data_IF_232239631952
#
_entry.id   IF_232239631952
#
_cell.length_a   1.000
_cell.length_b   1.000
_cell.length_c   1.000
_cell.angle_alpha   90.00
_cell.angle_beta   90.00
_cell.angle_gamma   90.00
#
_symmetry.space_group_name_H-M   'P 1'
#
loop_
_entity.id
_entity.type
_entity.pdbx_description
1 polymer ?
#
# COMPACT_ATOMS: atom_id res chain seq x y z
N UNK A 1 3.92 -23.37 8.05
CA UNK A 1 3.85 -22.27 7.94
C UNK A 1 4.71 -21.25 8.84
N UNK A 2 6.02 -21.37 8.97
CA UNK A 2 6.10 -20.26 10.09
C UNK A 2 5.76 -18.76 10.63
N UNK A 3 4.55 -18.50 11.16
CA UNK A 3 4.24 -17.13 11.57
C UNK A 3 5.53 -16.63 12.43
N UNK A 4 6.00 -16.13 11.66
CA UNK A 4 6.84 -15.02 12.82
C UNK A 4 6.01 -14.03 13.36
N UNK A 5 5.63 -14.15 14.41
CA UNK A 5 5.10 -13.35 15.28
C UNK A 5 6.51 -11.83 15.41
N UNK A 6 6.35 -11.01 15.02
CA UNK A 6 7.27 -9.88 15.05
C UNK A 6 6.50 -9.23 16.09
N UNK A 7 5.03 -8.88 15.84
CA UNK A 7 4.65 -7.90 16.99
C UNK A 7 4.02 -9.29 18.03
N UNK A 8 3.85 -8.77 19.60
CA UNK A 8 2.85 -9.51 20.39
C UNK A 8 1.55 -9.44 20.24
N UNK A 9 0.47 -9.90 20.57
CA UNK A 9 -0.65 -9.53 20.98
C UNK A 9 -1.03 -8.12 21.73
N UNK A 10 -0.19 -7.45 22.24
CA UNK A 10 -0.53 -6.26 23.18
C UNK A 10 -0.06 -5.64 22.27
N UNK A 11 1.24 -5.55 21.43
CA UNK A 11 1.78 -4.39 20.35
C UNK A 11 0.61 -4.45 19.26
N UNK A 12 0.29 -5.36 19.29
CA UNK A 12 -0.64 -5.19 17.86
C UNK A 12 -2.22 -4.73 18.60
N UNK A 13 -2.42 -4.51 19.97
CA UNK A 13 -3.63 -4.09 19.90
C UNK A 13 -3.35 -2.50 20.37
N UNK A 14 -1.97 -2.22 20.91
CA UNK A 14 -1.68 -0.97 20.80
C UNK A 14 -1.56 -0.16 19.57
N UNK A 15 -1.38 -0.54 17.82
CA UNK A 15 -1.10 0.00 17.39
C UNK A 15 -2.80 0.12 16.73
N UNK A 16 -3.64 -1.11 16.84
CA UNK A 16 -5.06 -0.48 16.61
C UNK A 16 -5.78 0.18 17.44
N UNK A 17 -5.48 0.40 18.66
CA UNK A 17 -5.91 1.83 19.09
C UNK A 17 -5.77 3.16 18.60
N UNK A 18 -4.02 2.78 18.61
CA UNK A 18 -3.61 4.26 17.47
C UNK A 18 -3.86 4.64 16.31
N UNK A 19 -4.44 3.36 15.74
CA UNK A 19 -5.28 3.50 14.30
C UNK A 19 -6.62 4.27 14.45
N UNK A 20 -7.15 4.28 15.46
CA UNK A 20 -8.39 5.35 15.82
C UNK A 20 -8.11 6.52 16.36
N UNK A 21 -7.03 7.03 16.53
CA UNK A 21 -6.07 8.14 16.94
C UNK A 21 -5.44 8.40 17.84
N UNK A 22 -4.40 9.15 18.30
CA UNK A 22 -3.83 9.47 19.00
C UNK A 22 -4.10 9.62 20.61
N UNK A 23 -3.12 8.54 21.54
CA UNK A 23 -3.30 8.47 22.26
C UNK A 23 -2.08 8.84 23.33
N UNK A 24 -2.60 9.57 24.79
CA UNK A 24 -1.54 9.14 25.88
C UNK A 24 -1.72 7.59 26.44
N UNK A 25 -0.20 7.64 27.80
CA UNK A 25 -0.12 6.50 28.29
C UNK A 25 -1.07 5.94 28.82
N UNK A 26 -1.73 6.91 29.54
CA UNK A 26 -3.01 6.72 30.58
C UNK A 26 -4.45 6.00 30.26
N UNK A 27 -4.52 6.52 28.44
CA UNK A 27 -5.58 5.90 27.78
C UNK A 27 -5.76 4.55 27.21
N UNK A 28 -3.82 4.24 26.54
CA UNK A 28 -3.65 3.37 26.13
C UNK A 28 -3.48 2.02 27.64
N UNK A 29 -3.31 2.44 28.88
CA UNK A 29 -2.91 1.59 29.89
C UNK A 29 -4.74 1.31 30.37
N UNK A 30 -6.07 2.23 30.38
CA UNK A 30 -6.99 1.94 30.33
C UNK A 30 -7.46 0.94 29.70
N UNK A 31 -7.17 0.85 28.33
CA UNK A 31 -7.83 0.15 27.06
C UNK A 31 -7.05 -1.18 26.77
N UNK A 32 -5.47 -1.67 27.40
CA UNK A 32 -5.28 -2.52 27.41
C UNK A 32 -5.50 -3.40 28.41
N UNK A 33 -5.57 -3.30 29.57
CA UNK A 33 -5.98 -3.44 30.87
C UNK A 33 -5.10 -4.26 30.93
N UNK A 34 -3.77 -4.03 30.91
CA UNK A 34 -2.64 -4.34 31.53
C UNK A 34 -1.86 -3.19 32.38
N UNK A 35 -1.02 -3.25 33.73
CA UNK A 35 0.05 -2.61 33.91
C UNK A 35 0.75 -1.70 33.37
N UNK A 36 0.47 -0.42 33.82
CA UNK A 36 1.39 0.86 33.36
C UNK A 36 3.01 0.89 33.05
N UNK A 37 3.76 -0.04 33.91
CA UNK A 37 5.19 -0.65 33.35
C UNK A 37 5.02 -1.21 31.97
N UNK A 38 3.91 -2.57 31.99
CA UNK A 38 3.57 -3.08 30.95
C UNK A 38 3.77 -2.43 29.62
N UNK A 39 2.53 -1.47 29.39
CA UNK A 39 2.58 -0.84 28.21
C UNK A 39 3.87 0.05 28.14
N UNK A 40 4.15 0.90 28.94
CA UNK A 40 5.57 1.66 29.08
C UNK A 40 6.50 0.30 27.76
N UNK A 41 6.78 -0.47 28.16
CA UNK A 41 8.01 -1.57 27.98
C UNK A 41 7.18 -1.87 26.11
N UNK A 42 6.36 -2.03 26.17
CA UNK A 42 5.72 -1.94 24.86
C UNK A 42 5.74 -0.76 23.93
N UNK A 43 5.53 0.19 24.21
CA UNK A 43 5.53 1.58 23.47
C UNK A 43 7.09 1.60 23.69
N UNK A 44 7.70 1.50 23.99
CA UNK A 44 9.35 1.42 24.28
C UNK A 44 9.75 0.90 22.84
N UNK A 45 9.09 -0.67 22.57
CA UNK A 45 9.77 -1.25 21.98
C UNK A 45 9.25 -1.08 20.27
N UNK A 46 7.98 -0.47 20.15
CA UNK A 46 7.37 0.43 18.80
C UNK A 46 7.81 1.27 18.81
N UNK A 47 8.78 2.29 19.62
CA UNK A 47 9.40 3.43 19.04
C UNK A 47 10.42 2.67 18.99
N UNK A 48 11.12 2.36 19.23
CA UNK A 48 12.59 1.30 18.94
C UNK A 48 12.45 0.90 17.51
N UNK A 49 11.38 0.45 17.03
CA UNK A 49 10.82 -0.06 15.93
C UNK A 49 10.50 0.71 14.66
N UNK A 50 10.50 2.11 15.26
CA UNK A 50 9.63 3.79 14.66
C UNK A 50 8.18 3.42 13.94
N UNK A 51 7.85 2.55 14.59
CA UNK A 51 6.48 2.02 14.76
C UNK A 51 5.29 3.05 15.00
N UNK A 52 5.58 3.63 16.05
CA UNK A 52 5.02 4.81 16.94
C UNK A 52 6.03 5.89 17.35
N UNK A 53 5.61 7.16 17.34
CA UNK A 53 6.63 8.19 17.93
C UNK A 53 5.49 9.08 19.29
N UNK A 54 6.30 9.03 20.26
CA UNK A 54 6.13 10.22 21.43
C UNK A 54 6.07 11.57 21.07
N UNK A 55 5.02 12.22 21.20
CA UNK A 55 5.60 14.03 21.10
C UNK A 55 4.79 14.24 22.29
N UNK A 56 5.66 15.73 23.07
CA UNK A 56 5.91 16.09 24.65
C UNK A 56 4.33 17.30 23.91
N UNK A 57 2.96 16.96 24.77
CA UNK A 57 1.87 18.35 24.50
C UNK A 57 2.06 18.63 26.16
N UNK A 58 1.71 20.14 26.08
CA UNK A 58 1.85 21.32 27.56
C UNK A 58 0.08 20.74 27.58
N UNK A 59 -0.36 20.49 28.91
CA UNK A 59 -1.86 20.37 29.30
C UNK A 59 -2.10 21.41 30.35
N UNK A 60 -2.73 21.43 30.86
CA UNK A 60 -3.12 22.55 32.59
C UNK A 60 -2.50 21.66 33.80
N UNK A 61 -2.27 20.22 33.28
CA UNK A 61 -1.85 19.86 34.62
C UNK A 61 -0.41 19.07 34.29
N UNK A 62 0.22 20.00 33.60
CA UNK A 62 1.94 19.69 33.20
C UNK A 62 2.02 18.85 31.89
N UNK A 63 3.12 18.35 32.01
CA UNK A 63 3.89 17.30 30.43
C UNK A 63 3.44 16.56 30.43
N UNK A 64 2.46 16.17 29.38
CA UNK A 64 1.74 14.98 28.94
C UNK A 64 2.94 14.32 27.45
N UNK A 65 3.01 12.78 27.24
CA UNK A 65 3.27 12.25 25.79
C UNK A 65 2.23 11.62 25.07
N UNK A 66 2.34 12.36 23.93
CA UNK A 66 0.70 11.17 22.69
C UNK A 66 1.44 10.66 21.77
N UNK A 67 1.43 9.33 21.72
CA UNK A 67 1.61 8.74 20.68
C UNK A 67 1.11 8.57 19.85
N UNK A 68 1.46 8.27 18.33
CA UNK A 68 1.13 8.48 17.18
C UNK A 68 1.58 7.63 16.46
N UNK A 69 1.04 6.88 15.26
CA UNK A 69 1.52 5.78 14.69
C UNK A 69 2.53 6.42 13.40
N UNK A 70 3.80 5.84 12.97
CA UNK A 70 4.45 6.39 12.07
C UNK A 70 4.34 5.61 10.85
N UNK A 71 4.12 6.08 9.75
CA UNK A 71 4.40 5.13 8.25
C UNK A 71 5.66 4.07 8.70
N UNK A 72 5.38 2.85 8.43
CA UNK A 72 6.52 1.90 8.74
C UNK A 72 5.58 0.46 7.82
N UNK A 73 7.07 0.44 7.06
CA UNK A 73 7.42 -0.62 6.45
C UNK A 73 8.38 -1.47 7.22
N UNK A 74 8.14 -3.18 6.96
CA UNK A 74 8.74 -4.33 7.38
C UNK A 74 8.76 -5.60 6.28
N UNK A 75 10.22 -5.21 5.61
CA UNK A 75 10.15 -6.51 4.74
C UNK A 75 11.48 -7.36 5.65
N UNK A 76 10.75 -9.04 5.53
CA UNK A 76 11.47 -10.22 5.88
C UNK A 76 11.81 -11.23 4.33
N UNK A 77 13.18 -11.12 3.95
CA UNK A 77 13.21 -11.87 3.09
C UNK A 77 13.91 -13.45 3.41
N UNK A 78 13.38 -14.30 3.48
CA UNK A 78 13.92 -15.44 3.89
C UNK A 78 14.45 -16.45 2.44
N UNK A 79 15.77 -16.66 2.22
CA UNK A 79 16.03 -17.37 0.85
C UNK A 79 16.15 -18.61 1.36
N UNK A 80 16.13 -19.67 1.40
CA UNK A 80 16.44 -21.36 1.73
C UNK A 80 17.36 -21.45 0.70
N UNK A 81 18.08 -21.56 -0.58
CA UNK A 81 18.78 -21.38 -1.20
C UNK A 81 20.40 -20.94 -0.61
N UNK A 82 20.23 -19.76 -0.87
CA UNK A 82 21.40 -19.16 -0.26
C UNK A 82 21.37 -18.98 1.85
N UNK A 83 20.99 -19.78 2.03
CA UNK A 83 20.65 -19.51 3.48
C UNK A 83 20.92 -18.48 4.33
N UNK A 84 19.81 -17.12 3.96
CA UNK A 84 20.03 -15.79 4.30
C UNK A 84 18.71 -15.83 4.66
N UNK A 85 18.48 -14.82 5.75
CA UNK A 85 17.49 -13.74 6.49
C UNK A 85 17.61 -12.86 6.47
N UNK A 86 17.04 -11.69 6.22
CA UNK A 86 17.40 -10.38 6.43
C UNK A 86 15.89 -9.67 6.36
N UNK A 87 16.34 -8.82 7.39
CA UNK A 87 14.67 -7.77 7.81
C UNK A 87 15.60 -6.65 7.84
N UNK A 88 14.70 -5.53 7.32
CA UNK A 88 15.15 -4.23 7.42
C UNK A 88 13.52 -3.61 7.52
N UNK A 89 13.91 -2.44 8.42
CA UNK A 89 12.58 -1.40 7.74
C UNK A 89 12.96 -0.49 6.00
N UNK A 90 11.92 -0.37 6.07
CA UNK A 90 11.85 -0.02 3.92
C UNK A 90 11.87 1.54 3.89
N UNK A 91 11.98 2.50 4.57
CA UNK A 91 12.18 3.37 4.51
C UNK A 91 13.78 4.33 3.64
N UNK A 92 14.54 3.03 4.03
CA UNK A 92 15.82 3.54 3.29
C UNK A 92 15.82 2.74 1.93
N UNK A 93 15.47 2.22 1.67
CA UNK A 93 15.51 0.79 -0.02
C UNK A 93 14.11 0.58 -0.53
N UNK A 94 12.71 0.49 -0.26
CA UNK A 94 11.82 0.33 -1.07
C UNK A 94 10.63 1.82 -1.50
N UNK A 95 10.83 1.62 -2.55
CA UNK A 95 9.41 2.70 -3.44
C UNK A 95 8.67 2.17 -2.77
N UNK A 96 7.48 2.97 -2.37
CA UNK A 96 6.55 2.34 -2.36
C UNK A 96 5.62 1.69 -2.71
N UNK A 97 5.71 1.89 -3.84
CA UNK A 97 5.51 1.43 -5.40
C UNK A 97 5.83 -0.34 -5.10
N UNK A 98 6.88 -0.62 -4.86
CA UNK A 98 7.35 -2.42 -4.63
C UNK A 98 6.43 -2.63 -3.82
N UNK A 99 6.11 -2.55 -2.62
CA UNK A 99 5.35 -3.47 -2.10
C UNK A 99 3.58 -3.20 -2.01
N UNK A 100 3.06 -2.25 -2.82
CA UNK A 100 1.73 -2.61 -3.97
C UNK A 100 2.04 -3.71 -5.13
N UNK A 101 2.87 -4.00 -5.82
CA UNK A 101 3.75 -5.22 -6.38
C UNK A 101 3.21 -6.37 -5.47
N UNK A 102 3.97 -6.81 -3.99
CA UNK A 102 3.73 -7.56 -3.99
C UNK A 102 2.45 -8.45 -3.51
N UNK A 103 1.54 -7.05 -3.78
CA UNK A 103 -0.16 -8.11 -4.05
C UNK A 103 -0.30 -9.04 -5.20
N UNK A 104 0.63 -8.64 -6.19
CA UNK A 104 0.42 -9.17 -7.13
C UNK A 104 0.30 -11.32 -7.24
N UNK A 105 -0.58 -11.76 -7.36
CA UNK A 105 -0.38 -13.40 -7.38
C UNK A 105 0.26 -13.77 -8.04
N UNK A 106 0.41 -13.70 -9.32
CA UNK A 106 1.40 -14.37 -9.85
C UNK A 106 2.87 -13.52 -10.21
N UNK A 107 4.42 -14.17 -9.19
CA UNK A 107 5.05 -13.61 -9.36
C UNK A 107 6.20 -13.17 -11.19
N UNK A 108 5.69 -13.89 -12.17
CA UNK A 108 6.37 -13.51 -13.01
C UNK A 108 5.70 -12.23 -13.50
N UNK A 109 4.26 -11.79 -13.12
CA UNK A 109 4.33 -10.52 -13.64
C UNK A 109 4.65 -9.32 -12.63
N UNK A 110 5.37 -9.11 -11.81
CA UNK A 110 5.75 -8.65 -11.30
C UNK A 110 6.45 -7.49 -11.93
N UNK A 111 7.59 -8.36 -11.95
CA UNK A 111 8.94 -7.40 -12.60
C UNK A 111 8.78 -6.68 -14.17
N UNK A 112 7.12 -7.47 -14.73
CA UNK A 112 6.67 -6.50 -16.15
C UNK A 112 5.89 -5.26 -15.59
N UNK A 113 5.05 -5.40 -14.57
CA UNK A 113 4.43 -4.57 -14.08
C UNK A 113 5.06 -3.48 -13.64
N UNK A 114 6.39 -3.41 -12.87
CA UNK A 114 7.20 -2.93 -12.36
C UNK A 114 8.04 -2.18 -13.46
N UNK A 115 8.16 -2.74 -14.49
CA UNK A 115 8.86 -2.10 -15.91
C UNK A 115 8.07 -0.91 -16.23
N UNK A 116 6.82 -1.40 -16.58
CA UNK A 116 5.74 -0.41 -17.34
C UNK A 116 5.67 0.75 -15.71
N UNK A 117 5.33 0.51 -15.17
CA UNK A 117 5.34 1.38 -13.76
C UNK A 117 6.72 2.74 -13.47
N UNK A 118 7.85 2.15 -13.51
CA UNK A 118 8.57 2.71 -14.07
C UNK A 118 8.95 4.16 -14.90
N UNK A 119 8.64 3.65 -16.40
CA UNK A 119 8.32 4.35 -17.56
C UNK A 119 7.27 4.85 -16.91
N UNK A 120 6.06 4.69 -16.64
CA UNK A 120 4.88 5.83 -16.07
C UNK A 120 5.27 7.13 -15.90
N UNK A 121 5.60 6.15 -14.33
CA UNK A 121 5.83 7.40 -13.22
C UNK A 121 6.67 8.34 -13.44
N UNK A 122 7.70 8.07 -14.79
CA UNK A 122 8.73 9.46 -15.18
C UNK A 122 8.01 10.59 -15.71
N UNK A 123 6.82 10.38 -15.73
CA UNK A 123 5.43 11.45 -16.54
C UNK A 123 5.24 12.15 -15.38
N UNK A 124 5.36 13.39 -14.81
CA UNK A 124 5.26 13.98 -13.49
C UNK A 124 3.22 14.74 -13.65
N UNK A 125 2.89 14.31 -13.27
CA UNK A 125 1.26 13.76 -13.02
C UNK A 125 0.79 14.56 -11.49
N UNK A 126 0.02 15.58 -11.42
CA UNK A 126 -0.17 16.36 -10.17
C UNK A 126 -0.67 15.23 -9.21
N UNK A 127 -1.68 14.37 -9.62
CA UNK A 127 -2.43 13.53 -8.53
C UNK A 127 -2.62 12.67 -9.61
N UNK A 128 -2.36 11.35 -9.42
CA UNK A 128 -3.00 9.72 -10.08
C UNK A 128 -3.34 8.74 -9.45
N UNK A 129 -3.77 7.93 -9.49
CA UNK A 129 -4.17 5.98 -9.29
C UNK A 129 -4.14 5.19 -10.43
N UNK A 130 -3.08 4.16 -10.11
CA UNK A 130 -3.12 3.37 -10.76
C UNK A 130 -3.58 1.47 -10.24
N UNK A 131 -4.44 1.12 -11.02
CA UNK A 131 -4.85 0.19 -10.34
C UNK A 131 -4.90 -1.17 -11.65
N UNK A 132 -4.43 -2.37 -11.07
CA UNK A 132 -3.95 -3.61 -12.12
C UNK A 132 -5.28 -4.52 -11.51
N UNK A 133 -6.29 -4.65 -12.76
CA UNK A 133 -7.41 -5.29 -12.53
C UNK A 133 -7.15 -6.49 -14.09
N UNK A 134 -8.45 -7.33 -14.01
CA UNK A 134 -8.36 -8.79 -14.96
C UNK A 134 -7.55 -9.52 -14.35
N UNK A 135 -7.06 -10.55 -15.26
CA UNK A 135 -6.46 -11.84 -15.33
C UNK A 135 -5.00 -12.21 -14.58
N UNK A 136 -4.02 -10.95 -14.70
CA UNK A 136 -3.10 -10.90 -13.67
C UNK A 136 -3.34 -10.45 -12.41
N UNK A 137 -4.13 -9.49 -11.85
CA UNK A 137 -4.61 -9.55 -10.92
C UNK A 137 -5.50 -10.11 -10.19
N UNK A 138 -6.49 -11.43 -11.02
CA UNK A 138 -6.81 -12.61 -10.34
C UNK A 138 -6.01 -13.36 -10.11
N UNK A 139 -5.06 -13.78 -10.63
CA UNK A 139 -3.80 -14.75 -10.69
C UNK A 139 -4.32 -16.02 -11.51
N UNK A 140 -5.11 -15.67 -12.64
CA UNK A 140 -5.61 -16.58 -14.10
C UNK A 140 -4.91 -16.41 -15.15
N UNK A 141 -4.17 -15.14 -15.27
CA UNK A 141 -3.15 -14.58 -16.30
C UNK A 141 -2.32 -16.09 -17.10
N UNK A 142 -1.91 -16.26 -17.88
CA UNK A 142 -1.59 -16.94 -18.82
C UNK A 142 -0.72 -16.08 -19.99
N UNK A 143 0.03 -17.15 -21.02
CA UNK A 143 1.15 -16.36 -21.69
C UNK A 143 0.88 -15.17 -22.44
N UNK A 144 -0.68 -16.06 -23.18
CA UNK A 144 -1.31 -14.49 -24.04
C UNK A 144 -2.01 -13.40 -22.92
N UNK A 145 -2.00 -13.41 -21.95
CA UNK A 145 -3.17 -12.11 -21.36
C UNK A 145 -1.95 -11.13 -21.41
N UNK A 146 -2.80 -9.57 -21.35
CA UNK A 146 -2.38 -8.88 -21.45
C UNK A 146 -2.53 -8.24 -20.01
N UNK A 147 -1.62 -6.92 -19.58
CA UNK A 147 -1.66 -6.33 -18.37
C UNK A 147 -2.46 -5.09 -18.30
N UNK A 148 -3.96 -5.87 -17.97
CA UNK A 148 -5.00 -4.33 -17.68
C UNK A 148 -4.75 -3.00 -16.39
N UNK A 149 -4.23 -2.22 -17.12
CA UNK A 149 -4.27 -1.07 -16.66
C UNK A 149 -4.84 0.00 -16.41
N UNK A 150 -5.88 0.18 -15.12
CA UNK A 150 -6.76 1.68 -14.80
C UNK A 150 -5.96 2.50 -14.24
N UNK A 151 -5.89 3.69 -15.29
CA UNK A 151 -5.44 5.01 -14.61
C UNK A 151 -6.68 5.98 -13.95
N UNK A 152 -6.67 6.26 -13.10
CA UNK A 152 -8.08 7.06 -12.35
C UNK A 152 -7.68 8.62 -11.91
N UNK A 153 -7.89 9.75 -12.34
CA UNK A 153 -7.51 11.62 -12.19
C UNK A 153 -8.89 11.70 -12.10
N UNK A 154 -8.75 13.16 -11.73
CA UNK A 154 -9.75 14.29 -11.69
C UNK A 154 -10.37 14.31 -13.38
N UNK A 155 -9.70 14.44 -14.03
CA UNK A 155 -10.19 14.68 -15.60
C UNK A 155 -8.43 14.64 -16.55
N UNK A 156 -8.57 13.84 -17.80
CA UNK A 156 -8.18 13.43 -18.72
C UNK A 156 -7.64 14.15 -19.97
N UNK A 157 -6.80 15.39 -20.15
CA UNK A 157 -6.50 15.72 -21.37
C UNK A 157 -5.86 14.65 -22.95
N UNK A 158 -6.07 15.00 -23.77
CA UNK A 158 -5.67 14.00 -24.91
C UNK A 158 -3.80 13.65 -24.80
N UNK A 159 -3.57 14.92 -24.68
CA UNK A 159 -1.82 15.15 -24.32
C UNK A 159 -0.99 14.34 -22.85
N UNK A 160 -1.48 14.11 -22.15
CA UNK A 160 -1.66 13.69 -20.88
C UNK A 160 -1.63 11.92 -21.08
N UNK A 161 -2.84 11.60 -21.67
CA UNK A 161 -2.95 9.93 -22.23
C UNK A 161 -2.17 9.90 -23.46
N UNK A 162 -1.52 10.38 -24.11
CA UNK A 162 -1.04 10.53 -25.15
C UNK A 162 0.42 10.72 -24.47
N UNK A 163 0.99 10.99 -23.64
CA UNK A 163 2.48 10.67 -23.20
C UNK A 163 2.50 9.20 -22.16
N UNK A 164 1.32 8.58 -21.26
CA UNK A 164 1.02 7.89 -20.93
C UNK A 164 1.31 6.64 -21.82
N UNK A 165 0.51 6.55 -22.86
CA UNK A 165 0.64 5.59 -23.99
C UNK A 165 2.20 5.54 -24.75
N UNK A 166 2.84 6.73 -24.94
CA UNK A 166 3.96 6.57 -25.43
C UNK A 166 5.20 5.86 -24.41
N UNK A 167 4.81 5.94 -23.03
CA UNK A 167 5.79 5.16 -21.96
C UNK A 167 5.31 3.93 -21.67
N UNK A 168 3.99 3.50 -22.32
CA UNK A 168 3.59 2.48 -22.29
C UNK A 168 4.54 1.73 -23.89
N UNK A 169 3.99 2.41 -24.58
CA UNK A 169 5.31 1.49 -25.94
C UNK A 169 6.50 1.51 -25.66
N UNK A 170 7.13 2.52 -24.70
CA UNK A 170 8.40 2.00 -24.85
C UNK A 170 8.71 1.25 -23.69
N UNK A 171 8.44 0.82 -22.66
CA UNK A 171 7.89 -0.15 -21.80
C UNK A 171 8.28 -1.57 -22.57
N UNK A 172 6.99 -1.68 -23.58
CA UNK A 172 6.94 -2.84 -24.50
C UNK A 172 7.83 -3.66 -24.81
N UNK A 173 9.19 -3.06 -25.14
CA UNK A 173 10.60 -3.20 -25.53
C UNK A 173 10.76 -4.43 -24.73
N UNK A 174 10.92 -4.05 -23.17
CA UNK A 174 11.52 -4.73 -22.37
C UNK A 174 10.35 -5.63 -21.58
N UNK A 175 9.56 -5.83 -21.90
CA UNK A 175 8.42 -7.07 -21.51
C UNK A 175 7.97 -8.38 -22.41
N UNK A 176 7.14 -8.88 -21.89
CA UNK A 176 6.24 -9.95 -22.93
C UNK A 176 4.78 -9.57 -23.09
N UNK A 177 4.21 -9.14 -22.23
CA UNK A 177 2.78 -8.86 -22.28
C UNK A 177 2.59 -7.56 -22.55
N UNK A 178 1.63 -7.36 -23.22
CA UNK A 178 1.00 -6.28 -23.64
C UNK A 178 0.79 -5.31 -22.80
N UNK A 179 0.83 -3.97 -22.11
CA UNK A 179 -0.36 -3.21 -21.16
C UNK A 179 -1.32 -2.85 -21.63
N UNK A 180 -2.42 -3.07 -21.38
CA UNK A 180 -3.79 -2.12 -21.60
C UNK A 180 -4.30 -1.54 -21.07
N UNK A 181 -3.81 0.28 -21.53
CA UNK A 181 -4.56 0.91 -20.48
C UNK A 181 -6.44 1.53 -20.35
N UNK A 182 -7.05 1.99 -19.43
CA UNK A 182 -8.08 2.36 -19.57
C UNK A 182 -8.38 3.43 -18.41
N UNK A 183 -8.19 4.68 -19.13
CA UNK A 183 -8.72 5.89 -18.67
C UNK A 183 -9.41 6.20 -18.62
N UNK A 184 -9.76 6.88 -17.42
CA UNK A 184 -11.19 7.44 -16.65
C UNK A 184 -10.73 8.30 -15.47
N UNK A 185 -12.01 9.51 -15.82
CA UNK A 185 -12.42 10.64 -14.55
C UNK A 185 -12.47 10.05 -12.97
N UNK A 186 -12.66 10.52 -12.23
CA UNK A 186 -13.06 10.30 -10.99
C UNK A 186 -14.94 9.69 -11.28
N UNK A 187 -15.58 10.77 -12.25
CA UNK A 187 -16.80 10.62 -11.76
C UNK A 187 -17.31 9.72 -12.95
N UNK A 188 -16.73 9.42 -14.41
CA UNK A 188 -16.10 7.90 -15.21
C UNK A 188 -16.16 6.99 -14.32
N UNK A 189 -15.48 6.84 -13.62
CA UNK A 189 -15.19 5.55 -12.38
C UNK A 189 -16.60 5.57 -11.58
N UNK A 190 -16.51 6.42 -10.93
CA UNK A 190 -18.69 6.30 -10.32
C UNK A 190 -19.44 5.45 -10.88
N UNK A 191 -19.52 5.85 -12.55
CA UNK A 191 -20.50 5.78 -13.15
C UNK A 191 -20.32 4.51 -13.66
N UNK A 192 -19.28 3.95 -14.35
CA UNK A 192 -18.76 3.18 -15.30
C UNK A 192 -19.59 1.66 -15.12
N UNK A 193 -19.81 0.94 -16.36
CA UNK A 193 -20.17 0.00 -16.55
C UNK A 193 -20.23 -0.99 -14.94
N UNK A 194 -21.53 -1.90 -14.14
CA UNK A 194 -21.38 -2.04 -13.14
C UNK A 194 -20.58 -3.55 -13.37
N UNK A 195 -20.47 -4.32 -14.18
CA UNK A 195 -20.09 -5.58 -14.51
C UNK A 195 -18.22 -5.55 -14.21
N UNK A 196 -17.50 -4.14 -15.11
CA UNK A 196 -16.32 -4.02 -14.87
C UNK A 196 -16.34 -3.16 -13.70
N UNK A 197 -16.66 -2.77 -12.95
CA UNK A 197 -16.67 -2.23 -11.16
C UNK A 197 -17.02 -3.01 -10.37
N UNK A 198 -17.67 -4.07 -10.25
CA UNK A 198 -17.73 -4.56 -9.59
C UNK A 198 -16.28 -5.98 -9.52
N UNK A 199 -15.56 -6.04 -10.97
CA UNK A 199 -14.37 -6.62 -11.00
C UNK A 199 -13.35 -6.05 -10.31
N UNK A 200 -12.85 -4.95 -10.87
CA UNK A 200 -12.20 -4.14 -10.65
C UNK A 200 -12.13 -3.71 -8.44
N UNK A 201 -13.59 -3.68 -8.09
CA UNK A 201 -13.92 -3.66 -6.57
C UNK A 201 -13.56 -5.22 -5.94
N UNK A 202 -13.80 -5.83 -6.73
CA UNK A 202 -13.50 -7.30 -6.00
C UNK A 202 -12.09 -7.96 -6.07
N UNK A 203 -11.39 -7.42 -7.59
CA UNK A 203 -9.99 -8.16 -7.81
C UNK A 203 -9.24 -6.89 -8.57
N UNK A 204 -9.43 -5.73 -7.98
CA UNK A 204 -8.33 -5.16 -8.33
C UNK A 204 -7.46 -4.55 -7.67
N UNK A 205 -6.47 -4.29 -8.05
CA UNK A 205 -5.11 -3.93 -6.94
C UNK A 205 -4.04 -2.74 -7.21
N UNK A 206 -4.08 -1.88 -6.43
CA UNK A 206 -3.84 -0.44 -6.37
C UNK A 206 -2.50 -0.94 -6.73
N UNK A 207 -1.72 -0.50 -7.50
CA UNK A 207 -0.27 -0.45 -7.91
C UNK A 207 0.63 0.66 -7.96
N UNK A 208 0.01 1.97 -7.39
CA UNK A 208 0.96 3.20 -7.57
C UNK A 208 -0.40 4.31 -7.21
N UNK A 209 -0.06 4.94 -6.37
CA UNK A 209 -0.53 6.63 -6.35
C UNK A 209 -0.38 7.98 -5.97
N UNK A 210 -0.37 8.52 -6.63
CA UNK A 210 0.07 10.16 -6.13
C UNK A 210 -1.04 10.51 -5.67
N UNK A 211 -1.05 11.55 -5.05
CA UNK A 211 -1.92 12.40 -4.10
C UNK A 211 -2.39 11.82 -3.09
N UNK A 212 -3.25 12.47 -2.28
CA UNK A 212 -3.92 12.70 -1.18
C UNK A 212 -5.61 11.74 -1.33
N UNK A 213 -6.30 12.16 -2.66
CA UNK A 213 -7.40 12.04 -2.66
C UNK A 213 -8.62 10.92 -2.91
N UNK A 214 -7.71 10.04 -3.20
CA UNK A 214 -7.78 8.39 -3.31
C UNK A 214 -8.40 7.57 -2.45
N UNK A 215 -8.58 8.04 -1.18
CA UNK A 215 -9.24 7.26 0.02
C UNK A 215 -11.38 6.64 -0.60
N UNK A 216 -11.77 7.71 -1.02
CA UNK A 216 -12.99 6.99 -1.46
C UNK A 216 -12.76 5.76 -2.65
N UNK A 217 -12.00 5.52 -3.47
CA UNK A 217 -11.91 4.85 -4.47
C UNK A 217 -10.92 3.17 -3.29
N UNK A 218 -10.37 3.82 -2.57
CA UNK A 218 -9.62 2.62 -2.04
C UNK A 218 -10.62 2.08 -0.89
N UNK A 219 -11.18 2.42 -0.26
CA UNK A 219 -12.51 2.38 0.26
C UNK A 219 -13.52 1.20 -0.37
N UNK A 220 -13.50 1.96 -1.88
CA UNK A 220 -14.41 0.45 -2.17
C UNK A 220 -13.45 -0.77 -2.88
N UNK A 221 -12.07 -0.64 -3.13
CA UNK A 221 -11.11 -1.94 -3.11
C UNK A 221 -11.42 -3.21 -2.42
N UNK A 222 -11.91 -4.04 -2.53
CA UNK A 222 -12.41 -4.95 -1.39
C UNK A 222 -10.62 -5.40 -0.96
N UNK A 223 -9.55 -5.99 -1.49
CA UNK A 223 -8.67 -6.22 -1.53
C UNK A 223 -7.49 -5.30 -0.69
N UNK A 224 -7.50 -4.13 -0.98
CA UNK A 224 -7.13 -2.90 -0.06
C UNK A 224 -7.55 -3.10 1.78
N UNK A 225 -8.78 -3.68 1.69
CA UNK A 225 -9.43 -3.82 3.18
C UNK A 225 -9.04 -4.86 3.79
N UNK A 226 -8.35 -6.05 2.93
CA UNK A 226 -8.30 -7.27 3.41
C UNK A 226 -6.10 -6.67 4.48
N UNK A 227 -5.58 -6.08 3.82
CA UNK A 227 -4.48 -5.89 4.52
C UNK A 227 -4.35 -5.11 6.15
N UNK A 228 -5.47 -4.73 6.07
CA UNK A 228 -5.47 -4.29 7.66
C UNK A 228 -5.66 -5.57 8.47
N UNK A 229 -4.66 -5.90 9.52
CA UNK A 229 -4.66 -7.13 10.38
C UNK A 229 -4.89 -6.46 11.59
#
# INVERSE_FOLDING_TARGET
MICMEILNSHQKRIIELLLEGNKTLSEIVAEIGISKPGVTKHLKKLEELDIIKGEYERNYDGRIVRYHLQPFHMVISIDPETKTALSFAADDVLDEDFFLLGNIPQKEFRGEVKEYLKQITSVDFLSYLIVLYGSVAQGSANRKSDIDLLFIKDSWTKDETGEVLDQIVKATTDVNHAAKPLFLSFDEFKNMDKTLKKEIKDNGIIIYEKGKQWNEIKQELRRYKSIMI
#
